data_IF_000385370373
#
_entry.id   IF_000385370373
#
_cell.length_a   1.000
_cell.length_b   1.000
_cell.length_c   1.000
_cell.angle_alpha   90.00
_cell.angle_beta   90.00
_cell.angle_gamma   90.00
#
_symmetry.space_group_name_H-M   'P 1'
#
loop_
_entity.id
_entity.type
_entity.pdbx_description
1 polymer ?
#
# COMPACT_ATOMS: atom_id res chain seq x y z
N UNK A 1 22.41 -5.98 -19.18
CA UNK A 1 23.28 -4.49 -19.11
C UNK A 1 22.00 -3.41 -18.52
N UNK A 2 21.79 -2.60 -17.52
CA UNK A 2 21.27 -1.80 -16.93
C UNK A 2 21.16 -0.56 -17.34
N UNK A 3 22.44 -0.25 -17.89
CA UNK A 3 22.10 0.50 -18.61
C UNK A 3 22.02 1.15 -20.12
N UNK A 4 20.97 -0.20 -20.53
CA UNK A 4 20.21 0.46 -22.34
C UNK A 4 19.26 -0.78 -22.12
N UNK A 5 18.21 -0.27 -22.94
CA UNK A 5 17.15 -0.92 -22.86
C UNK A 5 17.08 -1.94 -24.62
N UNK A 6 17.77 -1.90 -25.28
CA UNK A 6 17.72 -1.99 -26.58
C UNK A 6 17.35 -3.44 -27.03
N UNK A 7 17.68 -4.62 -25.83
CA UNK A 7 17.07 -5.93 -26.41
C UNK A 7 15.71 -5.79 -25.69
N UNK A 8 15.22 -4.67 -25.27
CA UNK A 8 13.65 -4.81 -24.52
C UNK A 8 13.32 -4.08 -25.67
N UNK A 9 13.56 -2.82 -26.36
CA UNK A 9 13.36 -2.02 -26.72
C UNK A 9 12.30 -3.04 -28.23
N UNK A 10 13.56 -3.85 -29.02
CA UNK A 10 13.46 -4.92 -30.35
C UNK A 10 12.00 -5.81 -29.71
N UNK A 11 11.76 -6.47 -28.32
CA UNK A 11 11.14 -7.42 -27.64
C UNK A 11 9.71 -6.63 -27.50
N UNK A 12 9.78 -5.34 -27.41
CA UNK A 12 8.59 -4.90 -26.87
C UNK A 12 7.78 -3.84 -28.67
N UNK A 13 8.73 -3.60 -29.42
CA UNK A 13 8.30 -3.10 -30.95
C UNK A 13 7.58 -4.61 -32.02
N UNK A 14 8.36 -5.79 -31.44
CA UNK A 14 7.76 -7.18 -32.55
C UNK A 14 6.50 -7.55 -31.70
N UNK A 15 6.23 -7.18 -30.46
CA UNK A 15 5.34 -7.41 -29.53
C UNK A 15 4.09 -6.64 -30.10
N UNK A 16 4.48 -5.73 -30.09
CA UNK A 16 3.46 -3.95 -30.50
C UNK A 16 2.76 -4.28 -32.25
N UNK A 17 3.91 -4.87 -32.90
CA UNK A 17 3.46 -4.94 -34.49
C UNK A 17 2.75 -6.03 -34.36
N UNK A 18 2.89 -6.89 -33.76
CA UNK A 18 1.52 -8.27 -33.29
C UNK A 18 0.40 -8.08 -33.03
N UNK A 19 0.23 -6.89 -31.67
CA UNK A 19 -0.52 -6.60 -31.18
C UNK A 19 -1.75 -5.82 -32.42
N UNK A 20 -0.95 -4.88 -32.95
CA UNK A 20 -1.53 -4.20 -34.31
C UNK A 20 -1.74 -4.63 -35.15
N UNK A 21 -1.11 -5.99 -36.01
CA UNK A 21 -2.18 -6.73 -36.90
C UNK A 21 -3.45 -7.67 -36.26
N UNK A 22 -3.94 -7.31 -35.44
CA UNK A 22 -4.59 -7.99 -34.82
C UNK A 22 -5.77 -6.45 -34.01
N UNK A 23 -5.44 -5.89 -33.57
CA UNK A 23 -6.01 -4.76 -32.56
C UNK A 23 -5.10 -3.42 -33.11
N UNK A 24 -5.87 -2.82 -33.64
CA UNK A 24 -4.98 -1.19 -34.31
C UNK A 24 -5.78 -0.26 -32.98
N UNK A 25 -6.84 -0.25 -32.39
CA UNK A 25 -7.35 0.76 -31.56
C UNK A 25 -6.98 0.90 -30.16
N UNK A 26 -6.35 -0.69 -29.00
CA UNK A 26 -6.47 -0.19 -27.88
C UNK A 26 -4.67 0.58 -27.97
N UNK A 27 -4.57 1.19 -26.68
CA UNK A 27 -3.77 1.48 -26.04
C UNK A 27 -2.85 0.95 -25.20
N UNK A 28 -1.58 0.56 -25.83
CA UNK A 28 -0.60 0.07 -25.25
C UNK A 28 0.53 0.41 -24.36
N UNK A 29 0.20 -0.39 -23.82
CA UNK A 29 1.78 0.44 -22.48
C UNK A 29 3.20 -1.01 -22.55
N UNK A 30 3.84 0.33 -22.43
CA UNK A 30 5.55 -0.25 -22.14
C UNK A 30 5.66 0.45 -21.34
N UNK A 31 6.98 -0.55 -21.00
CA UNK A 31 7.85 -0.24 -19.63
C UNK A 31 9.14 -0.21 -19.83
N UNK A 32 9.96 0.46 -19.43
CA UNK A 32 11.75 0.20 -19.51
C UNK A 32 11.80 -0.74 -18.27
N UNK A 33 13.36 -0.78 -18.48
CA UNK A 33 13.65 -2.20 -17.44
C UNK A 33 13.85 -0.88 -15.71
N UNK A 34 14.69 -1.51 -14.83
CA UNK A 34 14.72 -1.03 -14.05
C UNK A 34 13.12 -1.04 -13.08
N UNK A 35 12.22 -1.65 -13.14
CA UNK A 35 10.87 -1.88 -12.82
C UNK A 35 10.10 -0.85 -13.18
N UNK A 36 10.12 -0.29 -14.98
CA UNK A 36 9.96 0.37 -15.27
C UNK A 36 10.18 2.07 -15.06
N UNK A 37 11.37 2.53 -14.72
CA UNK A 37 11.82 3.38 -14.37
C UNK A 37 12.74 4.01 -15.00
N UNK A 38 13.70 3.01 -16.15
CA UNK A 38 14.88 3.20 -17.03
C UNK A 38 14.39 3.20 -18.17
N UNK A 39 14.17 4.13 -18.73
CA UNK A 39 13.97 4.32 -20.58
C UNK A 39 14.81 4.98 -21.34
N UNK A 40 16.02 4.27 -21.05
CA UNK A 40 17.50 4.60 -21.60
C UNK A 40 17.41 3.69 -22.78
N UNK A 41 17.19 4.44 -23.89
CA UNK A 41 16.98 3.67 -25.57
C UNK A 41 16.06 3.02 -25.76
N UNK A 42 15.02 3.66 -25.07
CA UNK A 42 13.37 3.48 -25.41
C UNK A 42 13.48 4.12 -26.77
N UNK A 43 13.64 5.28 -26.24
CA UNK A 43 13.17 6.44 -27.69
C UNK A 43 14.06 6.08 -28.84
N UNK A 44 13.66 6.58 -30.09
CA UNK A 44 12.23 6.79 -30.74
C UNK A 44 11.37 5.77 -30.39
N UNK A 45 9.58 6.74 -29.57
CA UNK A 45 8.52 5.28 -29.92
C UNK A 45 8.47 5.43 -31.05
N UNK A 46 7.77 4.33 -31.80
CA UNK A 46 7.15 2.92 -32.82
C UNK A 46 6.21 3.06 -33.19
N UNK A 47 5.27 3.76 -32.10
CA UNK A 47 3.77 3.44 -32.44
C UNK A 47 3.16 4.68 -32.07
N UNK A 48 2.20 5.34 -32.59
CA UNK A 48 1.21 6.47 -31.75
C UNK A 48 0.23 6.24 -30.84
N UNK A 49 0.15 5.29 -30.31
CA UNK A 49 -1.04 5.04 -29.32
C UNK A 49 -0.30 4.01 -27.88
N UNK A 50 0.80 4.79 -27.29
CA UNK A 50 1.28 4.17 -26.22
C UNK A 50 1.48 4.71 -24.97
N UNK A 51 1.86 4.76 -23.87
CA UNK A 51 1.81 5.34 -22.37
C UNK A 51 2.94 4.94 -22.17
N UNK A 52 3.63 5.31 -21.54
CA UNK A 52 4.54 5.02 -20.84
C UNK A 52 3.98 4.41 -19.06
N UNK A 53 4.49 3.47 -18.78
CA UNK A 53 4.29 2.75 -17.19
C UNK A 53 5.59 2.88 -16.80
N UNK A 54 5.69 3.34 -15.29
CA UNK A 54 6.51 3.41 -14.14
C UNK A 54 6.16 3.03 -13.08
N UNK A 55 6.67 2.56 -11.49
CA UNK A 55 6.67 2.46 -10.51
C UNK A 55 7.18 3.32 -9.66
N UNK A 56 6.29 3.49 -8.55
CA UNK A 56 6.96 4.34 -7.11
C UNK A 56 6.48 3.25 -5.59
N UNK A 57 7.20 3.44 -5.12
CA UNK A 57 7.25 2.40 -4.09
C UNK A 57 7.45 3.42 -2.65
N UNK A 58 9.63 3.92 -2.37
CA UNK A 58 9.67 4.27 -1.31
C UNK A 58 10.74 5.04 -1.79
N UNK A 59 9.92 6.00 -2.10
CA UNK A 59 10.86 7.55 -1.83
C UNK A 59 9.71 8.72 -1.99
N UNK A 60 10.42 10.02 -1.72
CA UNK A 60 10.00 10.77 -1.29
C UNK A 60 8.59 11.47 -2.18
N UNK A 61 7.52 11.51 -2.07
CA UNK A 61 6.08 11.94 -2.72
C UNK A 61 6.52 13.91 -3.24
N UNK A 62 7.55 14.14 -3.66
CA UNK A 62 7.66 15.20 -4.18
C UNK A 62 7.57 15.34 -5.49
N UNK A 63 7.36 16.30 -6.53
CA UNK A 63 7.54 16.60 -7.81
C UNK A 63 9.16 16.55 -8.04
N UNK A 64 9.79 16.32 -7.98
CA UNK A 64 11.26 15.97 -7.98
C UNK A 64 11.46 14.11 -8.05
N UNK A 65 10.35 13.45 -7.77
CA UNK A 65 10.71 12.07 -7.42
C UNK A 65 10.05 11.47 -9.22
N UNK A 66 9.33 12.59 -9.44
CA UNK A 66 8.78 12.08 -10.94
C UNK A 66 8.84 12.71 -11.81
N UNK A 67 9.77 13.95 -11.81
CA UNK A 67 10.55 14.74 -13.08
C UNK A 67 10.85 14.21 -14.36
N UNK A 68 11.64 12.80 -14.20
CA UNK A 68 11.79 12.73 -15.30
C UNK A 68 10.77 12.17 -16.17
N UNK A 69 9.32 11.68 -15.52
CA UNK A 69 8.43 10.93 -16.12
C UNK A 69 7.87 12.25 -16.91
N UNK A 70 7.92 13.01 -16.26
CA UNK A 70 7.19 14.20 -16.55
C UNK A 70 7.71 15.23 -17.69
N UNK A 71 9.38 14.89 -17.61
CA UNK A 71 9.56 15.76 -18.92
C UNK A 71 9.93 14.46 -20.20
N UNK A 72 9.77 13.47 -19.95
CA UNK A 72 9.46 12.15 -21.03
C UNK A 72 8.16 12.70 -21.90
N UNK A 73 6.98 12.73 -21.12
CA UNK A 73 5.78 13.19 -21.13
C UNK A 73 5.81 14.37 -22.12
N UNK A 74 6.64 15.34 -21.78
CA UNK A 74 6.92 16.41 -22.66
C UNK A 74 7.49 16.85 -23.49
N UNK A 75 8.64 15.95 -23.46
CA UNK A 75 9.48 16.02 -24.79
C UNK A 75 9.10 14.96 -26.43
N UNK A 76 7.97 14.10 -25.53
CA UNK A 76 7.97 13.01 -26.68
C UNK A 76 6.58 12.86 -26.72
N UNK A 77 5.25 13.71 -26.48
CA UNK A 77 4.28 13.91 -26.62
C UNK A 77 3.57 12.72 -26.45
N UNK A 78 4.18 11.99 -24.92
CA UNK A 78 3.29 10.91 -24.46
C UNK A 78 2.61 10.34 -23.36
N UNK A 79 1.45 10.07 -23.22
CA UNK A 79 1.23 9.87 -21.88
C UNK A 79 1.58 9.14 -20.88
N UNK A 80 2.05 9.23 -19.71
CA UNK A 80 2.75 8.79 -18.25
C UNK A 80 1.35 7.86 -17.56
N UNK A 81 1.60 6.73 -16.56
CA UNK A 81 0.88 5.94 -15.81
C UNK A 81 1.50 5.49 -15.17
N UNK A 82 1.27 5.45 -13.75
CA UNK A 82 2.02 4.84 -12.68
C UNK A 82 1.07 3.55 -12.98
N UNK A 83 2.08 2.57 -13.28
CA UNK A 83 1.67 1.41 -13.44
C UNK A 83 1.93 0.37 -12.55
N UNK A 84 2.20 0.83 -10.94
CA UNK A 84 2.72 -0.15 -9.73
C UNK A 84 2.79 1.10 -8.63
N UNK A 85 2.06 0.69 -7.59
CA UNK A 85 2.41 1.77 -6.67
C UNK A 85 2.12 1.40 -5.20
N UNK A 86 2.20 1.21 -3.49
CA UNK A 86 2.08 0.61 -3.21
C UNK A 86 2.88 -0.33 -1.69
N UNK A 87 2.86 -0.59 -1.21
CA UNK A 87 3.79 -1.24 -0.20
C UNK A 87 4.05 -0.27 0.77
N UNK A 88 3.72 0.55 1.16
CA UNK A 88 4.41 1.61 2.46
C UNK A 88 2.78 1.79 2.99
N UNK A 89 3.37 3.03 3.60
CA UNK A 89 2.02 3.37 4.72
C UNK A 89 0.82 4.19 4.08
N UNK A 90 0.01 4.07 5.07
CA UNK A 90 -1.18 5.52 4.94
C UNK A 90 -1.49 6.51 4.12
N UNK A 91 -0.28 6.78 4.72
CA UNK A 91 0.43 8.95 4.67
C UNK A 91 0.71 9.06 3.22
N UNK A 92 1.77 7.62 3.11
CA UNK A 92 2.50 7.68 1.79
C UNK A 92 1.80 7.40 0.51
N UNK A 93 0.71 6.94 0.62
CA UNK A 93 -0.28 6.16 -0.19
C UNK A 93 -1.10 7.81 -0.64
N UNK A 94 -1.73 8.12 0.33
CA UNK A 94 -2.34 9.42 0.00
C UNK A 94 -1.26 10.61 -0.45
N UNK A 95 0.05 11.06 -0.40
CA UNK A 95 0.36 11.58 -0.70
C UNK A 95 1.00 11.09 -1.93
N UNK A 96 1.46 9.51 -2.77
CA UNK A 96 1.49 9.58 -4.01
C UNK A 96 0.79 9.61 -4.80
N UNK A 97 -0.69 9.68 -4.20
CA UNK A 97 -1.84 9.54 -4.91
C UNK A 97 -2.09 11.09 -5.46
N UNK A 98 -1.93 11.85 -4.75
CA UNK A 98 -1.71 13.29 -4.42
C UNK A 98 -1.38 14.07 -5.47
N UNK A 99 0.35 13.25 -5.59
CA UNK A 99 0.79 13.92 -6.61
C UNK A 99 0.84 13.66 -7.98
N UNK A 100 0.45 12.46 -8.14
CA UNK A 100 0.08 12.27 -9.44
C UNK A 100 -1.12 12.23 -9.87
N UNK A 101 -2.39 12.75 -9.27
CA UNK A 101 -3.46 13.11 -9.62
C UNK A 101 -3.35 14.59 -9.70
N UNK A 102 -2.74 15.49 -9.07
CA UNK A 102 -1.99 16.83 -9.73
C UNK A 102 -1.19 16.76 -10.55
N UNK A 103 -0.50 15.88 -11.12
CA UNK A 103 -0.04 16.41 -12.86
C UNK A 103 -1.10 15.66 -13.62
N UNK A 104 -1.90 15.18 -13.32
CA UNK A 104 -2.95 14.49 -14.52
C UNK A 104 -2.44 13.26 -14.76
N UNK A 105 -1.75 12.16 -13.64
CA UNK A 105 -1.49 11.25 -13.98
C UNK A 105 -2.24 10.07 -12.98
N UNK A 106 -2.81 9.13 -13.82
CA UNK A 106 -3.23 7.61 -13.99
C UNK A 106 -2.80 6.68 -12.94
N UNK A 107 -3.18 6.01 -11.96
CA UNK A 107 -2.04 5.35 -11.21
C UNK A 107 -3.11 3.65 -11.18
N UNK A 108 -2.20 2.85 -10.57
CA UNK A 108 -2.66 1.43 -10.41
C UNK A 108 -2.36 1.16 -8.75
N UNK A 109 -2.79 0.76 -7.85
CA UNK A 109 -2.00 -0.33 -6.76
C UNK A 109 -2.14 -1.11 -6.70
N UNK A 110 -0.33 -1.66 -6.24
CA UNK A 110 -0.22 -2.87 -5.94
C UNK A 110 0.03 -3.29 -4.34
N UNK A 111 -0.35 -4.29 -4.04
CA UNK A 111 -1.79 -5.22 -4.67
C UNK A 111 -2.96 -4.67 -3.96
N UNK A 112 -3.78 -5.14 -5.14
CA UNK A 112 -5.62 -5.53 -4.21
C UNK A 112 -5.75 -6.45 -3.16
N UNK A 113 -4.86 -7.42 -2.86
CA UNK A 113 -4.82 -8.56 -2.27
C UNK A 113 -3.24 -9.45 -1.76
N UNK A 114 -3.24 -8.96 -0.21
CA UNK A 114 -2.21 -9.40 0.34
C UNK A 114 -2.23 -10.30 1.29
N UNK A 115 -1.28 -11.20 1.16
CA UNK A 115 -1.36 -12.41 2.46
C UNK A 115 -0.89 -11.67 3.91
N UNK A 116 -1.66 -11.92 4.87
CA UNK A 116 -1.15 -11.03 6.29
C UNK A 116 -0.65 -10.23 6.44
N UNK A 117 -1.10 -9.34 5.48
CA UNK A 117 -0.46 -7.91 5.49
C UNK A 117 -1.79 -6.52 5.97
N UNK A 118 -0.97 -5.12 6.57
CA UNK A 118 -1.96 -4.39 6.27
C UNK A 118 -1.75 -3.08 5.47
N UNK A 119 -0.92 -3.50 4.65
CA UNK A 119 -0.51 -2.49 3.66
C UNK A 119 -1.32 -2.77 2.16
N UNK A 120 -1.97 -3.09 2.18
CA UNK A 120 -3.11 -3.80 1.20
C UNK A 120 -4.61 -3.43 1.34
N UNK A 121 -5.56 -3.15 0.19
CA UNK A 121 -6.76 -3.17 0.31
C UNK A 121 -7.43 -4.19 0.76
N UNK A 122 -7.22 -5.12 0.68
CA UNK A 122 -7.58 -6.38 1.58
C UNK A 122 -6.19 -7.61 2.20
N UNK A 123 -6.80 -7.99 3.20
CA UNK A 123 -5.52 -8.76 3.91
C UNK A 123 -6.03 -10.27 4.24
N UNK A 124 -5.38 -10.90 2.83
CA UNK A 124 -5.60 -12.98 3.06
C UNK A 124 -5.26 -13.34 4.11
N UNK A 125 -6.29 -14.59 4.56
CA UNK A 125 -5.50 -15.22 5.74
C UNK A 125 -4.74 -16.38 5.27
N UNK A 126 -3.45 -16.69 6.02
CA UNK A 126 -2.72 -17.69 5.38
C UNK A 126 -3.08 -19.07 6.04
N UNK A 127 -3.18 -20.36 5.28
CA UNK A 127 -3.42 -21.37 5.60
C UNK A 127 -2.69 -21.86 6.67
N UNK A 128 -2.99 -22.78 7.13
CA UNK A 128 -2.06 -23.65 7.98
C UNK A 128 -1.48 -24.34 7.17
N UNK A 129 0.12 -24.26 7.67
CA UNK A 129 1.06 -25.54 6.66
C UNK A 129 1.09 -24.36 5.27
N UNK A 130 0.86 -23.64 4.85
CA UNK A 130 1.29 -22.61 3.73
C UNK A 130 3.12 -21.86 4.12
N UNK A 131 3.50 -21.92 5.30
CA UNK A 131 4.84 -21.72 5.64
C UNK A 131 5.68 -22.80 5.14
N UNK A 132 5.23 -24.07 5.74
CA UNK A 132 6.22 -24.75 5.37
C UNK A 132 6.62 -25.06 3.71
N UNK A 133 5.71 -25.20 2.83
CA UNK A 133 5.38 -24.73 1.34
C UNK A 133 6.61 -23.18 1.02
N UNK A 134 6.27 -22.28 1.50
CA UNK A 134 7.82 -20.92 1.39
C UNK A 134 9.05 -21.51 2.01
N UNK A 135 8.98 -22.48 2.84
CA UNK A 135 10.51 -22.61 3.53
C UNK A 135 10.54 -23.74 2.39
N UNK A 136 10.16 -24.83 1.87
CA UNK A 136 10.51 -25.18 0.87
C UNK A 136 10.65 -24.80 -0.48
N UNK A 137 9.83 -23.91 -1.12
CA UNK A 137 10.37 -22.78 -2.18
C UNK A 137 11.67 -22.29 -1.80
N UNK A 138 11.98 -21.99 -0.71
CA UNK A 138 13.11 -21.33 -0.03
C UNK A 138 14.36 -22.25 -0.31
N UNK A 139 14.13 -22.69 0.47
CA UNK A 139 15.31 -23.10 0.88
C UNK A 139 15.63 -24.94 0.45
N UNK A 140 15.09 -25.56 -0.31
CA UNK A 140 14.56 -26.79 -1.00
C UNK A 140 14.08 -27.83 0.51
N UNK A 141 13.91 -27.75 1.32
CA UNK A 141 14.19 -28.28 2.39
C UNK A 141 12.73 -29.08 2.97
N UNK A 142 12.45 -29.77 3.07
CA UNK A 142 11.34 -30.76 3.87
C UNK A 142 10.40 -30.56 2.65
N UNK A 143 10.80 -31.47 1.48
CA UNK A 143 9.41 -31.55 0.41
C UNK A 143 8.49 -32.13 1.11
N UNK A 144 7.22 -31.17 1.27
CA UNK A 144 5.98 -31.81 1.03
C UNK A 144 5.32 -32.66 0.09
N UNK A 145 4.55 -33.60 0.53
CA UNK A 145 4.12 -34.46 -0.45
C UNK A 145 3.27 -33.62 -1.49
N UNK A 146 2.49 -34.24 -2.60
CA UNK A 146 2.22 -33.42 -3.30
C UNK A 146 0.30 -33.41 -3.00
N UNK A 147 -0.26 -33.87 -1.90
CA UNK A 147 -1.77 -33.85 -1.54
C UNK A 147 -1.35 -32.90 -0.79
N UNK A 148 -0.54 -33.03 0.80
CA UNK A 148 -0.22 -31.91 1.29
C UNK A 148 -0.47 -30.20 0.62
N UNK A 149 0.55 -30.54 -0.09
CA UNK A 149 1.07 -29.11 -0.90
C UNK A 149 -0.27 -28.47 -1.79
N UNK A 150 -0.96 -29.66 -2.79
CA UNK A 150 -2.61 -29.11 -3.44
C UNK A 150 -3.77 -28.74 -2.17
N UNK A 151 -3.91 -29.25 -1.28
CA UNK A 151 -4.72 -29.14 0.08
C UNK A 151 -4.16 -27.52 0.70
N UNK A 152 -3.65 -27.51 0.91
CA UNK A 152 -2.70 -26.01 1.14
C UNK A 152 -3.06 -24.59 -0.29
N UNK A 153 -2.40 -25.19 -0.85
CA UNK A 153 -2.85 -24.24 -2.27
C UNK A 153 -4.25 -24.13 -2.41
N UNK A 154 -5.31 -25.24 -2.63
CA UNK A 154 -6.87 -25.05 -2.98
C UNK A 154 -7.62 -24.09 -1.78
N UNK A 155 -6.72 -24.80 -0.51
CA UNK A 155 -7.04 -23.56 1.02
C UNK A 155 -6.67 -22.18 0.59
N UNK A 156 -5.47 -21.73 0.19
CA UNK A 156 -5.10 -20.38 0.21
C UNK A 156 -5.92 -19.70 -0.78
N UNK A 157 -6.11 -20.41 -2.18
CA UNK A 157 -7.12 -19.71 -3.36
C UNK A 157 -8.62 -19.66 -2.63
N UNK A 158 -9.16 -20.66 -2.16
CA UNK A 158 -10.76 -20.20 -1.40
C UNK A 158 -10.30 -18.94 -0.19
N UNK A 159 -9.26 -18.68 0.63
CA UNK A 159 -9.18 -17.63 1.12
C UNK A 159 -9.04 -16.19 0.77
N UNK A 160 -8.85 -16.48 -0.86
CA UNK A 160 -8.94 -15.37 -1.89
C UNK A 160 -10.21 -15.01 -1.99
N UNK A 161 -11.34 -15.95 -1.86
CA UNK A 161 -12.59 -15.09 -2.13
C UNK A 161 -12.58 -14.14 -1.34
N UNK A 162 -13.90 -13.05 -2.28
CA UNK A 162 -13.90 -11.70 -1.46
C UNK A 162 -15.03 -11.80 -0.27
N UNK A 163 -15.84 -12.91 0.01
CA UNK A 163 -16.34 -12.68 1.32
C UNK A 163 -15.50 -13.08 2.66
N UNK A 164 -14.18 -13.71 2.32
CA UNK A 164 -13.28 -14.29 3.11
C UNK A 164 -12.40 -13.49 3.31
N UNK A 165 -11.81 -11.93 2.43
CA UNK A 165 -11.01 -11.89 2.73
C UNK A 165 -11.03 -10.35 3.99
N UNK A 166 -9.70 -10.10 4.73
CA UNK A 166 -10.40 -8.85 5.37
C UNK A 166 -10.17 -7.48 4.60
N UNK A 167 -11.23 -6.71 4.36
CA UNK A 167 -11.43 -5.41 3.89
C UNK A 167 -10.49 -4.82 4.37
N UNK A 168 -9.40 -3.67 4.50
CA UNK A 168 -8.48 -2.64 5.34
C UNK A 168 -9.37 -0.85 5.12
N UNK A 169 -10.56 -0.43 5.89
CA UNK A 169 -11.45 0.62 5.51
C UNK A 169 -10.09 1.84 5.63
N UNK A 170 -9.13 1.33 6.11
CA UNK A 170 -8.25 2.74 6.71
C UNK A 170 -7.07 3.00 5.40
N UNK A 171 -6.79 1.85 4.78
CA UNK A 171 -6.07 1.92 3.41
C UNK A 171 -7.16 2.40 2.44
N UNK A 172 -8.22 2.14 2.45
CA UNK A 172 -9.13 2.34 1.86
C UNK A 172 -9.63 3.90 1.35
N UNK A 173 -9.64 4.38 3.12
CA UNK A 173 -9.51 5.99 3.20
C UNK A 173 -8.43 6.73 2.95
N UNK A 174 -7.53 6.14 3.30
CA UNK A 174 -6.01 6.98 2.62
C UNK A 174 -5.80 7.33 0.90
N UNK A 175 -6.37 6.47 0.10
CA UNK A 175 -6.37 6.21 -1.41
C UNK A 175 -7.26 7.29 -1.94
N UNK A 176 -8.40 7.38 -1.18
CA UNK A 176 -9.89 7.94 -2.07
C UNK A 176 -10.08 8.83 -1.20
N UNK A 177 -10.69 9.18 0.25
CA UNK A 177 -11.35 9.97 0.57
C UNK A 177 -10.08 11.34 1.18
N UNK A 178 -8.78 10.65 1.70
CA UNK A 178 -8.27 11.54 2.57
C UNK A 178 -7.30 12.52 1.33
N UNK A 179 -7.35 11.86 0.04
CA UNK A 179 -6.57 12.72 -1.07
C UNK A 179 -7.62 13.60 -1.46
N UNK A 180 -8.76 13.65 -1.28
CA UNK A 180 -10.16 14.86 -1.84
C UNK A 180 -10.15 15.50 -0.44
N UNK A 181 -10.37 15.17 0.92
CA UNK A 181 -11.01 15.32 1.80
C UNK A 181 -9.90 15.03 3.56
N UNK A 182 -8.61 15.82 3.64
CA UNK A 182 -7.76 15.10 4.95
C UNK A 182 -8.10 15.50 5.88
N UNK A 183 -9.64 16.02 6.39
CA UNK A 183 -10.62 16.15 7.73
C UNK A 183 -10.10 14.37 8.74
N UNK A 184 -10.15 14.85 9.72
CA UNK A 184 -10.59 13.39 10.63
C UNK A 184 -11.88 12.88 10.72
N UNK A 185 -11.82 12.03 10.60
CA UNK A 185 -13.24 10.92 10.28
C UNK A 185 -12.96 9.76 11.71
N UNK A 186 -14.06 9.73 12.27
CA UNK A 186 -14.37 8.63 13.46
C UNK A 186 -14.09 6.98 12.87
N UNK A 187 -13.02 6.48 13.09
CA UNK A 187 -12.98 4.94 12.66
C UNK A 187 -13.97 4.07 13.13
N UNK A 188 -14.30 4.38 14.28
CA UNK A 188 -15.65 3.94 15.10
C UNK A 188 -16.37 4.59 15.96
N UNK A 189 -17.78 3.98 15.79
CA UNK A 189 -18.75 5.37 16.59
C UNK A 189 -18.45 4.78 17.90
N UNK A 190 -18.26 6.00 18.70
CA UNK A 190 -18.52 5.96 20.01
C UNK A 190 -19.55 6.87 20.82
N UNK A 191 -20.37 6.73 21.07
CA UNK A 191 -21.36 7.09 21.78
C UNK A 191 -21.09 7.01 23.34
N UNK A 192 -20.78 7.97 24.13
CA UNK A 192 -20.51 8.70 25.35
C UNK A 192 -21.60 8.09 26.49
N UNK A 193 -21.68 7.85 27.26
CA UNK A 193 -20.43 7.13 27.69
C UNK A 193 -19.84 5.17 27.25
N UNK A 194 -18.58 5.61 26.96
CA UNK A 194 -18.04 4.22 26.21
C UNK A 194 -16.50 3.94 26.59
N UNK A 195 -16.47 2.50 26.66
CA UNK A 195 -14.94 1.68 26.50
C UNK A 195 -14.24 2.50 25.21
N UNK A 196 -13.48 3.09 24.78
CA UNK A 196 -12.61 3.05 23.72
C UNK A 196 -11.14 2.49 23.34
N UNK A 197 -11.06 1.76 22.36
CA UNK A 197 -10.00 0.99 22.45
C UNK A 197 -8.79 1.56 21.80
N UNK A 198 -7.36 1.79 22.14
CA UNK A 198 -6.09 2.63 21.92
C UNK A 198 -6.47 2.40 20.07
N UNK A 199 -6.18 1.28 19.76
CA UNK A 199 -6.13 1.36 18.27
C UNK A 199 -7.80 1.81 17.37
N UNK A 200 -8.75 1.99 17.88
CA UNK A 200 -9.84 3.04 17.62
C UNK A 200 -9.64 4.49 16.76
N UNK A 201 -8.23 4.94 16.98
CA UNK A 201 -8.13 6.69 16.91
C UNK A 201 -8.40 6.80 15.62
N UNK A 202 -8.86 7.91 15.28
CA UNK A 202 -9.73 8.40 14.04
C UNK A 202 -8.90 8.05 12.76
N UNK A 203 -9.67 8.16 11.85
CA UNK A 203 -9.14 8.00 10.22
C UNK A 203 -8.69 9.36 10.20
N UNK A 204 -7.57 9.56 9.14
CA UNK A 204 -7.06 10.87 8.98
C UNK A 204 -5.46 10.30 8.34
N UNK A 205 -4.71 11.28 7.96
CA UNK A 205 -3.69 11.47 7.94
C UNK A 205 -2.43 12.36 9.09
N UNK A 206 -1.31 11.72 9.34
CA UNK A 206 -0.59 12.27 10.23
C UNK A 206 -0.59 13.29 10.20
N UNK A 207 -0.68 14.19 11.52
CA UNK A 207 -0.91 15.50 12.17
C UNK A 207 -2.21 15.82 12.20
N UNK A 208 -3.37 15.44 11.32
CA UNK A 208 -4.84 15.76 11.54
C UNK A 208 -5.51 14.55 12.06
N UNK A 209 -5.26 12.98 12.67
CA UNK A 209 -5.82 12.25 13.06
C UNK A 209 -4.81 11.52 14.35
N UNK A 210 -4.03 11.97 14.15
CA UNK A 210 -2.66 11.14 14.53
C UNK A 210 -1.11 11.94 14.38
N UNK A 211 -0.20 11.84 15.23
CA UNK A 211 1.09 12.22 15.24
C UNK A 211 2.02 10.54 15.27
N UNK A 212 2.95 10.39 14.92
CA UNK A 212 3.50 9.43 14.79
C UNK A 212 4.91 9.67 14.23
N UNK A 213 6.07 9.44 14.64
CA UNK A 213 7.32 10.10 14.83
C UNK A 213 8.27 8.99 13.09
N UNK A 214 7.49 8.03 13.13
CA UNK A 214 8.07 7.14 12.03
C UNK A 214 7.07 6.33 11.18
N UNK A 215 6.06 7.20 10.07
CA UNK A 215 4.70 7.27 9.88
C UNK A 215 4.68 6.68 8.28
N UNK A 216 6.38 6.23 7.49
CA UNK A 216 6.52 6.11 6.48
C UNK A 216 7.60 5.70 6.24
N UNK A 217 7.79 4.88 4.68
CA UNK A 217 9.12 4.14 4.19
C UNK A 217 9.41 5.57 3.09
N UNK A 218 10.37 6.26 2.74
CA UNK A 218 11.17 7.30 2.38
C UNK A 218 12.41 7.06 1.73
N UNK A 219 13.09 5.80 2.50
CA UNK A 219 14.36 5.98 1.87
C UNK A 219 14.96 4.21 1.18
N UNK A 220 14.38 4.21 -0.42
CA UNK A 220 15.10 2.56 -0.81
C UNK A 220 15.76 2.14 -0.82
N UNK A 221 16.93 2.73 0.27
CA UNK A 221 17.92 1.96 0.18
C UNK A 221 18.29 1.41 1.79
N UNK A 222 17.34 1.77 2.98
CA UNK A 222 17.14 0.98 3.87
C UNK A 222 15.56 1.14 3.94
N UNK A 223 15.82 -0.17 4.85
CA UNK A 223 14.11 -0.80 5.20
C UNK A 223 13.63 -0.08 6.61
N UNK A 224 13.15 0.83 6.32
CA UNK A 224 12.63 2.22 7.80
C UNK A 224 11.07 1.20 8.06
N UNK A 225 11.09 0.77 9.42
CA UNK A 225 9.72 -0.13 9.48
C UNK A 225 9.08 1.03 10.07
N UNK A 226 7.70 1.89 9.13
CA UNK A 226 6.84 2.74 9.30
C UNK A 226 5.59 2.66 10.51
N UNK A 227 5.36 1.10 10.52
CA UNK A 227 4.67 0.15 11.78
C UNK A 227 5.90 -0.60 12.78
N UNK A 228 6.06 -0.30 13.48
CA UNK A 228 6.84 -1.76 14.43
C UNK A 228 5.98 -2.93 15.17
N UNK A 229 4.45 -3.33 14.74
CA UNK A 229 3.92 -3.91 15.36
C UNK A 229 3.37 -4.59 13.99
N UNK A 230 3.27 -4.07 13.01
CA UNK A 230 2.63 -4.34 11.67
C UNK A 230 1.24 -5.28 11.84
N UNK A 231 -0.02 -4.58 12.48
CA UNK A 231 -1.14 -4.86 13.00
C UNK A 231 -2.01 -3.91 12.44
N UNK A 232 -3.38 -4.24 12.42
CA UNK A 232 -4.64 -3.48 12.48
C UNK A 232 -4.81 -2.46 11.69
N UNK A 233 -4.28 -1.77 11.20
CA UNK A 233 -4.20 -0.34 10.64
C UNK A 233 -2.74 -0.02 9.92
N UNK A 234 -2.84 0.13 8.36
CA UNK A 234 -1.68 0.57 7.90
C UNK A 234 -1.24 2.31 8.26
N UNK A 235 -1.51 2.76 9.14
CA UNK A 235 -0.86 4.40 9.51
C UNK A 235 0.73 3.73 9.97
N UNK A 236 1.36 5.15 10.40
CA UNK A 236 2.25 5.10 11.33
C UNK A 236 2.08 4.67 12.20
N UNK A 237 1.00 4.70 13.15
CA UNK A 237 0.86 4.26 14.55
C UNK A 237 1.41 2.93 14.92
N UNK A 238 2.54 2.90 15.63
CA UNK A 238 2.70 1.68 16.11
C UNK A 238 1.67 0.50 16.84
N UNK A 239 1.22 -0.59 16.36
CA UNK A 239 0.22 -1.33 17.10
C UNK A 239 0.74 -2.64 17.03
N UNK A 240 0.93 -3.07 18.18
CA UNK A 240 1.10 -4.73 18.54
C UNK A 240 0.51 -5.71 19.45
N UNK A 241 0.71 -6.43 19.35
CA UNK A 241 -0.09 -7.91 19.81
C UNK A 241 -0.29 -7.73 21.32
N UNK A 242 -1.74 -7.81 22.17
CA UNK A 242 -1.07 -7.48 23.47
C UNK A 242 -2.12 -8.75 24.12
N UNK A 243 -1.98 -9.41 25.60
CA UNK A 243 -2.12 -10.45 25.66
C UNK A 243 -3.33 -9.88 27.07
N UNK A 244 -3.92 -8.74 26.78
CA UNK A 244 -4.97 -7.94 27.63
C UNK A 244 -5.82 -8.21 26.52
N UNK A 245 -7.18 -9.47 26.82
CA UNK A 245 -8.24 -9.67 26.07
C UNK A 245 -9.29 -8.65 26.16
N UNK A 246 -9.44 -7.48 27.13
CA UNK A 246 -10.19 -6.30 27.46
C UNK A 246 -9.83 -5.07 26.31
N UNK A 247 -8.34 -5.23 25.70
CA UNK A 247 -7.95 -4.22 24.59
C UNK A 247 -8.39 -5.07 23.04
N UNK A 248 -8.64 -6.34 22.86
CA UNK A 248 -9.26 -7.54 21.80
C UNK A 248 -7.87 -7.62 21.30
N UNK A 249 -6.78 -7.74 22.14
CA UNK A 249 -5.75 -8.33 21.94
C UNK A 249 -4.35 -7.28 20.97
N UNK A 250 -4.59 -6.40 20.84
CA UNK A 250 -4.08 -5.06 20.71
C UNK A 250 -3.70 -4.21 21.28
N UNK A 251 -3.15 -3.42 21.61
CA UNK A 251 -2.29 -2.07 21.78
C UNK A 251 -1.87 -1.06 21.20
N UNK A 252 -1.24 0.22 21.56
CA UNK A 252 -0.50 1.57 20.88
C UNK A 252 0.65 0.47 21.09
N UNK A 253 1.89 0.41 21.18
CA UNK A 253 2.93 0.57 21.39
C UNK A 253 3.84 1.98 21.04
N UNK A 254 5.50 1.43 21.80
CA UNK A 254 6.52 2.29 21.22
C UNK A 254 5.98 4.05 21.16
N UNK A 255 5.49 4.55 22.30
CA UNK A 255 5.01 5.69 22.30
C UNK A 255 6.28 6.56 22.43
N UNK A 256 6.33 7.32 21.59
CA UNK A 256 7.62 8.58 21.47
C UNK A 256 6.95 9.77 22.45
N UNK A 257 7.86 10.93 22.69
CA UNK A 257 7.13 12.21 23.06
C UNK A 257 7.11 13.13 22.10
N UNK A 258 5.88 13.34 22.18
CA UNK A 258 4.97 14.54 21.31
C UNK A 258 4.20 13.29 20.37
N UNK A 259 4.11 12.28 20.86
CA UNK A 259 2.88 11.29 19.77
C UNK A 259 1.71 11.65 20.17
N UNK A 260 0.76 11.83 19.57
CA UNK A 260 -0.69 11.97 19.54
C UNK A 260 -1.83 11.19 18.97
N UNK A 261 -2.78 10.54 19.81
CA UNK A 261 -4.09 10.30 19.02
C UNK A 261 -5.28 11.08 18.92
N UNK A 262 -6.14 10.91 18.37
CA UNK A 262 -7.44 11.94 18.02
C UNK A 262 -8.47 10.82 18.17
N UNK A 263 -9.77 11.36 19.33
CA UNK A 263 -10.74 10.27 19.13
C UNK A 263 -12.39 10.67 18.95
N UNK A 264 -12.70 10.73 17.70
CA UNK A 264 -14.36 11.78 17.88
C UNK A 264 -15.31 11.07 18.34
N UNK A 265 -15.98 11.21 19.47
CA UNK A 265 -16.95 10.40 19.69
C UNK A 265 -18.20 11.88 20.32
N UNK A 266 -19.32 10.91 20.38
CA UNK A 266 -20.76 11.99 20.35
C UNK A 266 -21.10 11.76 21.71
N UNK A 267 -22.20 12.44 22.28
CA UNK A 267 -22.88 12.21 23.48
C UNK A 267 -24.23 12.82 23.20
N UNK A 268 -25.34 11.91 24.10
CA UNK A 268 -26.40 12.04 23.75
C UNK A 268 -26.93 13.19 24.49
N UNK A 269 -26.13 13.93 25.28
CA UNK A 269 -26.64 15.31 26.44
C UNK A 269 -25.33 15.64 26.78
N UNK A 270 -25.44 17.33 26.96
CA UNK A 270 -24.32 17.54 28.00
C UNK A 270 -23.69 17.18 29.68
N UNK A 271 -23.09 16.86 29.69
CA UNK A 271 -22.52 16.07 30.85
C UNK A 271 -20.82 16.15 31.12
N UNK A 272 -20.62 16.45 32.45
CA UNK A 272 -19.16 16.07 32.89
C UNK A 272 -19.17 14.58 32.37
N UNK A 273 -17.79 14.08 32.17
CA UNK A 273 -17.46 12.29 32.19
C UNK A 273 -16.06 12.79 33.15
N UNK A 274 -15.85 11.63 33.43
CA UNK A 274 -14.37 10.72 33.96
C UNK A 274 -13.67 10.29 32.93
N UNK A 275 -12.20 10.75 32.71
CA UNK A 275 -11.70 9.60 31.69
C UNK A 275 -10.65 8.98 31.66
N UNK A 276 -10.76 7.66 32.34
CA UNK A 276 -9.60 7.00 32.68
C UNK A 276 -9.14 6.44 31.40
N UNK A 277 -7.44 6.26 31.79
CA UNK A 277 -7.01 5.24 30.34
C UNK A 277 -5.97 4.24 30.99
N UNK A 278 -5.74 3.20 30.55
CA UNK A 278 -5.11 1.99 30.82
C UNK A 278 -3.79 1.85 29.91
N UNK A 279 -2.55 1.82 30.86
CA UNK A 279 -1.32 1.99 29.98
C UNK A 279 -0.85 0.76 30.85
N UNK A 280 0.71 0.09 30.07
CA UNK A 280 1.60 -0.30 30.52
C UNK A 280 2.90 0.31 30.74
N UNK A 281 3.50 0.59 31.71
CA UNK A 281 4.91 0.86 32.06
C UNK A 281 5.98 -0.03 32.09
N UNK A 282 6.82 0.37 31.10
CA UNK A 282 8.29 -0.32 31.25
C UNK A 282 9.10 -0.28 32.54
#
# INVERSE_FOLDING_TARGET
DEASNGPLRSLLMETTQAIRAIDKNHLIFIEGNCWGNNYNGIFPLWDDNLALSFHKYWNTNDQASIQTMLDYRTQYDVPIWLGESGENSNVWFKEAISLVEQNNIGWAFWPMKKIESIAGVTSVTQPQGYQQLLEYWKDGKSKPSPAFATKVLMELANNYKLEKVTIRPDVVDAMFRQVQNPTAKAFKKNLLPARILATNYDLGTQGVAYYDTDFQNIDGTKFTPYNKGFSLRNDGVDIISSGNKESKGFQVGFIEAGEWLQYTVTSKKKATYSVSITYASA
#
